data_IF_342861445262
#
_entry.id   IF_342861445262
#
_cell.length_a   1.000
_cell.length_b   1.000
_cell.length_c   1.000
_cell.angle_alpha   90.00
_cell.angle_beta   90.00
_cell.angle_gamma   90.00
#
_symmetry.space_group_name_H-M   'P 1'
#
loop_
_entity.id
_entity.type
_entity.pdbx_description
1 polymer ?
2 non-polymer ?
3 non-polymer ?
4 water ?
#
# COMPACT_ATOMS: atom_id res chain seq x y z
N UNK A 2 -14.39 18.01 -0.95
CA UNK A 2 -13.91 16.88 -1.73
C UNK A 2 -12.47 17.08 -2.15
N UNK A 3 -11.74 15.98 -2.35
CA UNK A 3 -10.39 15.97 -2.86
C UNK A 3 -10.51 15.81 -4.37
N UNK A 4 -9.46 16.18 -5.10
CA UNK A 4 -9.46 16.11 -6.56
C UNK A 4 -8.64 14.93 -7.03
N UNK A 5 -9.23 14.12 -7.92
CA UNK A 5 -8.56 12.90 -8.39
C UNK A 5 -8.33 12.91 -9.90
N UNK A 6 -8.54 14.05 -10.54
CA UNK A 6 -8.38 14.21 -12.00
C UNK A 6 -7.04 14.76 -12.45
N UNK A 7 -6.08 14.96 -11.52
CA UNK A 7 -4.76 15.46 -11.85
C UNK A 7 -4.02 14.43 -12.69
N UNK A 8 -3.06 14.86 -13.47
CA UNK A 8 -2.36 13.93 -14.32
C UNK A 8 -1.43 13.06 -13.52
N UNK A 9 -1.19 11.86 -14.03
CA UNK A 9 -0.16 11.00 -13.48
C UNK A 9 1.17 11.66 -13.86
N UNK A 10 2.14 11.59 -12.98
CA UNK A 10 3.45 12.19 -13.18
C UNK A 10 4.39 11.16 -13.78
N UNK A 11 5.11 11.55 -14.85
CA UNK A 11 6.11 10.66 -15.42
C UNK A 11 7.43 11.01 -14.74
N UNK A 12 8.08 10.03 -14.10
CA UNK A 12 9.30 10.23 -13.32
C UNK A 12 10.22 9.00 -13.29
N UNK A 13 11.51 9.23 -13.05
CA UNK A 13 12.49 8.15 -12.94
C UNK A 13 13.21 7.77 -14.22
N UNK A 14 14.41 7.12 -14.06
CA UNK A 14 15.33 6.65 -15.12
C UNK A 14 14.55 5.73 -16.07
N UNK A 15 14.27 4.41 -15.82
CA UNK A 15 13.29 3.74 -16.70
C UNK A 15 11.98 4.39 -16.26
N UNK A 16 11.25 5.07 -17.18
CA UNK A 16 10.07 5.83 -16.78
C UNK A 16 9.03 5.09 -15.99
N UNK A 17 8.41 5.79 -15.03
CA UNK A 17 7.32 5.26 -14.23
C UNK A 17 6.23 6.29 -14.28
N UNK A 18 5.00 5.86 -13.97
CA UNK A 18 3.89 6.80 -13.79
C UNK A 18 3.60 6.83 -12.28
N UNK A 19 3.43 8.02 -11.69
CA UNK A 19 3.23 8.15 -10.27
C UNK A 19 1.99 9.00 -10.02
N UNK A 20 1.15 8.63 -9.04
CA UNK A 20 0.09 9.55 -8.66
C UNK A 20 -0.28 9.32 -7.23
N UNK A 21 -0.58 10.42 -6.54
CA UNK A 21 -1.10 10.40 -5.16
C UNK A 21 -2.58 10.71 -5.16
N UNK A 22 -3.33 9.91 -4.45
CA UNK A 22 -4.76 10.10 -4.27
C UNK A 22 -5.01 10.39 -2.81
N UNK A 23 -5.78 11.40 -2.48
CA UNK A 23 -6.09 11.70 -1.07
C UNK A 23 -7.59 11.63 -0.88
N UNK A 24 -8.01 11.19 0.31
CA UNK A 24 -9.41 10.94 0.62
C UNK A 24 -9.79 11.60 1.93
N UNK A 25 -11.09 11.80 2.13
CA UNK A 25 -11.56 12.47 3.33
C UNK A 25 -11.65 11.61 4.57
N UNK A 26 -11.53 10.29 4.46
CA UNK A 26 -11.69 9.39 5.59
C UNK A 26 -11.05 8.08 5.30
N UNK A 27 -10.87 7.31 6.36
CA UNK A 27 -10.39 5.93 6.22
C UNK A 27 -11.34 5.11 5.36
N UNK A 28 -12.65 5.24 5.57
CA UNK A 28 -13.62 4.45 4.79
C UNK A 28 -13.41 4.64 3.31
N UNK A 29 -13.18 5.88 2.88
CA UNK A 29 -13.03 6.16 1.46
C UNK A 29 -11.71 5.63 0.93
N UNK A 30 -10.64 5.80 1.73
CA UNK A 30 -9.32 5.27 1.32
C UNK A 30 -9.37 3.75 1.22
N UNK A 31 -10.04 3.10 2.19
CA UNK A 31 -10.11 1.63 2.19
C UNK A 31 -10.95 1.12 1.04
N UNK A 32 -12.05 1.80 0.71
CA UNK A 32 -12.87 1.37 -0.44
C UNK A 32 -12.03 1.47 -1.69
N UNK A 33 -11.24 2.53 -1.84
CA UNK A 33 -10.39 2.66 -3.02
C UNK A 33 -9.33 1.54 -3.06
N UNK A 34 -8.68 1.26 -1.90
CA UNK A 34 -7.69 0.18 -1.85
C UNK A 34 -8.28 -1.18 -2.21
N UNK A 35 -9.47 -1.48 -1.66
CA UNK A 35 -10.11 -2.75 -2.01
C UNK A 35 -10.47 -2.81 -3.51
N UNK A 36 -10.93 -1.68 -4.08
CA UNK A 36 -11.27 -1.66 -5.50
C UNK A 36 -9.99 -1.79 -6.38
N UNK A 37 -8.88 -1.23 -5.93
CA UNK A 37 -7.63 -1.31 -6.63
C UNK A 37 -7.16 -2.76 -6.66
N UNK A 38 -7.30 -3.50 -5.56
CA UNK A 38 -6.91 -4.90 -5.58
C UNK A 38 -7.77 -5.65 -6.60
N UNK A 39 -9.09 -5.38 -6.64
CA UNK A 39 -9.97 -6.05 -7.60
C UNK A 39 -9.54 -5.74 -9.03
N UNK A 40 -9.16 -4.50 -9.30
CA UNK A 40 -8.71 -4.10 -10.63
C UNK A 40 -7.45 -4.84 -11.06
N UNK A 41 -6.48 -4.97 -10.17
CA UNK A 41 -5.22 -5.65 -10.47
C UNK A 41 -5.45 -7.09 -10.79
N UNK A 42 -6.37 -7.71 -10.08
CA UNK A 42 -6.69 -9.11 -10.33
C UNK A 42 -7.44 -9.27 -11.66
N UNK A 43 -8.35 -8.33 -11.96
CA UNK A 43 -9.13 -8.33 -13.20
C UNK A 43 -8.24 -8.26 -14.44
N UNK A 44 -7.24 -7.40 -14.38
CA UNK A 44 -6.32 -7.11 -15.47
C UNK A 44 -5.07 -7.97 -15.48
N UNK A 45 -4.72 -8.55 -14.32
CA UNK A 45 -3.46 -9.28 -14.15
C UNK A 45 -2.30 -8.29 -14.13
N UNK A 46 -2.61 -6.97 -13.98
CA UNK A 46 -1.60 -5.90 -13.97
C UNK A 46 -1.51 -5.43 -12.55
N UNK A 47 -0.29 -5.34 -12.06
CA UNK A 47 -0.03 -4.94 -10.69
C UNK A 47 0.90 -3.74 -10.67
N UNK A 48 0.55 -2.67 -9.94
CA UNK A 48 1.50 -1.57 -9.77
C UNK A 48 2.86 -2.06 -9.24
N UNK A 49 3.90 -1.32 -9.57
CA UNK A 49 5.24 -1.55 -9.03
C UNK A 49 5.15 -1.43 -7.49
N UNK A 50 4.41 -0.41 -7.01
CA UNK A 50 4.30 -0.22 -5.58
C UNK A 50 3.07 0.59 -5.25
N UNK A 51 2.41 0.26 -4.15
CA UNK A 51 1.26 1.00 -3.60
C UNK A 51 1.67 1.36 -2.20
N UNK A 52 1.59 2.65 -1.84
CA UNK A 52 2.14 3.18 -0.62
C UNK A 52 1.08 4.02 0.05
N UNK A 53 0.57 3.62 1.22
CA UNK A 53 -0.59 4.29 1.76
C UNK A 53 -0.55 4.55 3.21
N UNK A 54 -1.41 5.47 3.61
CA UNK A 54 -1.72 5.79 5.00
C UNK A 54 -3.22 5.71 5.18
N UNK A 55 -3.74 6.39 6.21
CA UNK A 55 -5.20 6.30 6.43
C UNK A 55 -6.00 7.15 5.47
N UNK A 56 -5.39 8.20 4.90
CA UNK A 56 -6.13 9.19 4.09
C UNK A 56 -5.49 9.41 2.72
N UNK A 57 -4.57 8.54 2.29
CA UNK A 57 -3.93 8.76 1.00
C UNK A 57 -3.32 7.48 0.49
N UNK A 58 -3.16 7.42 -0.82
CA UNK A 58 -2.58 6.26 -1.49
C UNK A 58 -1.72 6.77 -2.62
N UNK A 59 -0.44 6.37 -2.64
CA UNK A 59 0.51 6.74 -3.67
C UNK A 59 0.77 5.52 -4.55
N UNK A 60 0.56 5.63 -5.85
CA UNK A 60 0.71 4.49 -6.73
C UNK A 60 1.80 4.74 -7.76
N UNK A 61 2.63 3.72 -7.97
CA UNK A 61 3.71 3.78 -8.95
C UNK A 61 3.50 2.67 -9.96
N UNK A 62 3.47 3.01 -11.26
CA UNK A 62 3.30 2.02 -12.30
C UNK A 62 4.58 1.97 -13.10
N UNK A 63 5.06 0.76 -13.41
CA UNK A 63 6.30 0.63 -14.16
C UNK A 63 6.02 0.23 -15.57
N UNK A 64 7.02 0.46 -16.45
CA UNK A 64 6.98 0.15 -17.85
C UNK A 64 7.00 -1.37 -18.01
N UNK A 65 6.08 -1.89 -18.84
CA UNK A 65 5.88 -3.32 -19.10
C UNK A 65 7.09 -4.02 -19.69
N UNK A 69 7.86 0.78 -23.88
CA UNK A 69 7.08 1.21 -22.72
C UNK A 69 7.79 2.37 -21.98
N UNK A 70 7.07 3.28 -21.27
CA UNK A 70 5.63 3.30 -20.94
C UNK A 70 4.76 3.33 -22.19
N UNK A 71 3.72 2.52 -22.18
CA UNK A 71 2.79 2.41 -23.29
C UNK A 71 1.35 2.59 -22.85
N UNK A 72 0.45 2.31 -23.77
CA UNK A 72 -0.97 2.45 -23.58
C UNK A 72 -1.58 1.47 -22.61
N UNK A 73 -0.96 0.28 -22.41
CA UNK A 73 -1.49 -0.67 -21.43
C UNK A 73 -1.35 -0.06 -20.02
N UNK A 74 -0.20 0.59 -19.75
CA UNK A 74 0.07 1.24 -18.45
C UNK A 74 -0.81 2.46 -18.27
N UNK A 75 -0.98 3.25 -19.36
CA UNK A 75 -1.85 4.42 -19.26
C UNK A 75 -3.31 4.01 -19.11
N UNK A 76 -3.73 2.88 -19.74
CA UNK A 76 -5.13 2.46 -19.58
C UNK A 76 -5.38 1.99 -18.15
N UNK A 77 -4.37 1.35 -17.54
CA UNK A 77 -4.50 0.94 -16.14
C UNK A 77 -4.65 2.17 -15.23
N UNK A 78 -3.80 3.17 -15.48
CA UNK A 78 -3.85 4.41 -14.75
C UNK A 78 -5.23 5.07 -14.85
N UNK A 79 -5.84 5.09 -16.05
CA UNK A 79 -7.15 5.68 -16.21
C UNK A 79 -8.23 4.88 -15.47
N UNK A 80 -8.12 3.56 -15.43
CA UNK A 80 -9.13 2.82 -14.66
C UNK A 80 -8.94 3.11 -13.16
N UNK A 81 -7.67 3.28 -12.68
CA UNK A 81 -7.45 3.64 -11.27
C UNK A 81 -8.13 5.00 -11.01
N UNK A 82 -7.97 5.98 -11.93
CA UNK A 82 -8.65 7.28 -11.76
C UNK A 82 -10.17 7.10 -11.65
N UNK A 83 -10.75 6.19 -12.46
CA UNK A 83 -12.19 5.99 -12.41
C UNK A 83 -12.62 5.38 -11.08
N UNK A 84 -11.76 4.56 -10.44
CA UNK A 84 -12.11 4.01 -9.12
C UNK A 84 -12.12 5.11 -8.07
N UNK A 85 -11.30 6.14 -8.25
CA UNK A 85 -11.24 7.28 -7.32
C UNK A 85 -12.35 8.33 -7.59
N UNK A 86 -13.16 8.12 -8.63
CA UNK A 86 -14.26 9.00 -9.03
C UNK A 86 -13.95 9.99 -10.14
N UNK A 87 -12.90 9.72 -10.94
CA UNK A 87 -12.47 10.62 -12.01
C UNK A 87 -12.44 9.98 -13.42
N UNK A 88 -13.42 10.33 -14.27
CA UNK A 88 -13.54 9.81 -15.64
C UNK A 88 -14.30 10.78 -16.53
N UNK B 3 13.46 -15.68 22.79
CA UNK B 3 14.06 -16.04 21.52
C UNK B 3 13.03 -16.60 20.54
N UNK B 4 13.06 -16.10 19.29
CA UNK B 4 12.19 -16.51 18.20
C UNK B 4 12.93 -16.44 16.85
N UNK B 5 12.31 -16.98 15.78
CA UNK B 5 12.91 -17.01 14.43
C UNK B 5 12.28 -16.02 13.44
N UNK B 6 11.50 -15.05 13.93
CA UNK B 6 10.96 -14.02 13.04
C UNK B 6 12.06 -13.03 12.75
N UNK B 7 12.07 -12.50 11.52
CA UNK B 7 13.01 -11.44 11.14
C UNK B 7 12.66 -10.26 12.08
N UNK B 8 13.68 -9.58 12.61
CA UNK B 8 13.47 -8.48 13.57
C UNK B 8 12.87 -7.23 12.94
N UNK B 9 12.20 -6.40 13.78
CA UNK B 9 11.75 -5.06 13.42
C UNK B 9 12.93 -4.16 13.75
N UNK B 10 13.21 -3.21 12.88
CA UNK B 10 14.32 -2.27 13.00
C UNK B 10 13.82 -0.95 13.58
N UNK B 11 14.48 -0.47 14.67
CA UNK B 11 14.13 0.80 15.28
C UNK B 11 15.02 1.87 14.67
N UNK B 12 14.42 2.93 14.10
CA UNK B 12 15.14 4.01 13.40
C UNK B 12 14.39 5.36 13.42
N UNK B 13 15.12 6.46 13.19
CA UNK B 13 14.58 7.81 13.12
C UNK B 13 14.60 8.54 14.46
N UNK B 14 14.74 9.91 14.43
CA UNK B 14 14.78 10.77 15.62
C UNK B 14 13.56 10.49 16.49
N UNK B 15 12.29 10.82 16.13
CA UNK B 15 11.16 10.24 16.89
C UNK B 15 11.15 8.78 16.37
N UNK B 16 11.50 7.80 17.22
CA UNK B 16 11.68 6.41 16.73
C UNK B 16 10.51 5.74 16.07
N UNK B 17 10.81 4.86 15.09
CA UNK B 17 9.84 4.06 14.34
C UNK B 17 10.27 2.62 14.35
N UNK B 18 9.33 1.69 14.17
CA UNK B 18 9.64 0.28 14.05
C UNK B 18 9.35 -0.03 12.59
N UNK B 19 10.33 -0.57 11.88
CA UNK B 19 10.16 -0.90 10.47
C UNK B 19 10.41 -2.38 10.20
N UNK B 20 9.62 -3.02 9.32
CA UNK B 20 9.88 -4.41 8.93
C UNK B 20 9.33 -4.64 7.55
N UNK B 21 10.09 -5.37 6.73
CA UNK B 21 9.72 -5.82 5.39
C UNK B 21 9.32 -7.28 5.46
N UNK B 22 8.05 -7.59 5.19
CA UNK B 22 7.55 -8.94 5.14
C UNK B 22 7.58 -9.44 3.70
N UNK B 23 8.05 -10.67 3.48
CA UNK B 23 8.13 -11.26 2.15
C UNK B 23 7.13 -12.39 2.01
N UNK B 24 6.61 -12.57 0.79
CA UNK B 24 5.64 -13.62 0.46
C UNK B 24 6.03 -14.31 -0.85
N UNK B 25 5.52 -15.51 -1.05
CA UNK B 25 5.86 -16.27 -2.23
C UNK B 25 5.09 -15.94 -3.49
N UNK B 26 3.98 -15.21 -3.37
CA UNK B 26 3.13 -14.91 -4.52
C UNK B 26 2.26 -13.74 -4.19
N UNK B 27 1.65 -13.15 -5.24
CA UNK B 27 0.69 -12.07 -5.08
C UNK B 27 -0.44 -12.51 -4.14
N UNK B 28 -1.01 -13.71 -4.36
CA UNK B 28 -2.13 -14.17 -3.55
C UNK B 28 -1.81 -14.23 -2.07
N UNK B 29 -0.56 -14.60 -1.69
CA UNK B 29 -0.15 -14.67 -0.29
C UNK B 29 0.05 -13.24 0.25
N UNK B 30 0.62 -12.34 -0.57
CA UNK B 30 0.73 -10.94 -0.16
C UNK B 30 -0.64 -10.32 0.08
N UNK B 31 -1.58 -10.52 -0.86
CA UNK B 31 -2.91 -9.99 -0.77
C UNK B 31 -3.65 -10.54 0.48
N UNK B 32 -3.54 -11.84 0.75
CA UNK B 32 -4.22 -12.43 1.92
C UNK B 32 -3.69 -11.81 3.22
N UNK B 33 -2.37 -11.58 3.30
CA UNK B 33 -1.80 -10.94 4.47
C UNK B 33 -2.26 -9.50 4.57
N UNK B 34 -2.25 -8.74 3.46
CA UNK B 34 -2.74 -7.35 3.53
C UNK B 34 -4.19 -7.27 3.98
N UNK B 35 -5.01 -8.26 3.58
CA UNK B 35 -6.41 -8.28 4.02
C UNK B 35 -6.48 -8.47 5.53
N UNK B 36 -5.67 -9.38 6.08
CA UNK B 36 -5.67 -9.63 7.53
C UNK B 36 -5.09 -8.42 8.29
N UNK B 37 -4.11 -7.72 7.69
CA UNK B 37 -3.53 -6.55 8.32
C UNK B 37 -4.57 -5.41 8.36
N UNK B 38 -5.34 -5.24 7.27
CA UNK B 38 -6.39 -4.22 7.25
C UNK B 38 -7.43 -4.56 8.32
N UNK B 39 -7.83 -5.84 8.41
CA UNK B 39 -8.83 -6.24 9.43
C UNK B 39 -8.35 -5.95 10.83
N UNK B 40 -7.05 -6.22 11.08
CA UNK B 40 -6.42 -5.96 12.38
C UNK B 40 -6.49 -4.47 12.73
N UNK B 41 -6.14 -3.58 11.77
CA UNK B 41 -6.22 -2.13 12.04
C UNK B 41 -7.65 -1.67 12.24
N UNK B 42 -8.60 -2.29 11.48
CA UNK B 42 -9.99 -1.90 11.58
C UNK B 42 -10.58 -2.25 12.94
N UNK B 43 -10.24 -3.44 13.48
CA UNK B 43 -10.72 -3.92 14.77
C UNK B 43 -10.14 -3.08 15.90
N UNK B 44 -8.84 -2.83 15.84
CA UNK B 44 -8.11 -2.15 16.92
C UNK B 44 -8.15 -0.64 16.88
N UNK B 45 -8.27 -0.06 15.70
CA UNK B 45 -8.19 1.38 15.54
C UNK B 45 -6.74 1.81 15.51
N UNK B 46 -5.81 0.83 15.50
CA UNK B 46 -4.37 1.08 15.45
C UNK B 46 -3.91 0.91 14.02
N UNK B 47 -3.45 2.00 13.41
CA UNK B 47 -3.03 1.99 12.01
C UNK B 47 -1.51 2.26 11.90
N UNK B 48 -0.70 1.39 11.21
CA UNK B 48 0.71 1.73 10.99
C UNK B 48 0.78 3.11 10.41
N UNK B 49 1.90 3.80 10.59
CA UNK B 49 2.05 5.11 9.99
C UNK B 49 2.17 4.95 8.48
N UNK B 50 2.78 3.84 8.01
CA UNK B 50 2.94 3.62 6.59
C UNK B 50 2.88 2.16 6.29
N UNK B 51 2.27 1.83 5.14
CA UNK B 51 2.30 0.49 4.57
C UNK B 51 2.59 0.67 3.10
N UNK B 52 3.58 -0.03 2.56
CA UNK B 52 3.76 0.02 1.11
C UNK B 52 4.10 -1.37 0.65
N UNK B 53 3.62 -1.75 -0.55
CA UNK B 53 3.73 -3.12 -0.97
C UNK B 53 3.81 -3.26 -2.46
N UNK B 54 4.40 -4.40 -2.83
CA UNK B 54 4.50 -4.87 -4.20
C UNK B 54 3.87 -6.25 -4.30
N UNK B 55 4.17 -6.97 -5.35
CA UNK B 55 3.52 -8.27 -5.51
C UNK B 55 3.97 -9.29 -4.47
N UNK B 56 5.19 -9.15 -3.93
CA UNK B 56 5.74 -10.16 -3.02
C UNK B 56 6.31 -9.60 -1.70
N UNK B 57 5.95 -8.37 -1.32
CA UNK B 57 6.49 -7.82 -0.09
C UNK B 57 5.53 -6.77 0.45
N UNK B 58 5.62 -6.56 1.76
CA UNK B 58 4.87 -5.52 2.46
C UNK B 58 5.83 -4.88 3.44
N UNK B 59 6.03 -3.57 3.32
CA UNK B 59 6.87 -2.80 4.23
C UNK B 59 5.95 -2.10 5.19
N UNK B 60 6.15 -2.26 6.47
CA UNK B 60 5.30 -1.68 7.51
C UNK B 60 6.13 -0.81 8.43
N UNK B 61 5.66 0.40 8.72
CA UNK B 61 6.31 1.33 9.65
C UNK B 61 5.32 1.72 10.73
N UNK B 62 5.71 1.52 11.99
CA UNK B 62 4.89 1.85 13.14
C UNK B 62 5.54 3.04 13.82
N UNK B 63 4.76 4.09 14.11
CA UNK B 63 5.26 5.30 14.76
C UNK B 63 5.08 5.21 16.24
N UNK B 64 5.95 5.90 17.01
CA UNK B 64 5.88 5.94 18.46
C UNK B 64 4.58 6.64 18.87
N UNK B 65 3.75 5.97 19.68
CA UNK B 65 2.46 6.44 20.17
C UNK B 65 2.58 7.70 21.02
N UNK B 71 7.29 2.13 22.71
CA UNK B 71 6.31 1.85 23.75
C UNK B 71 5.76 0.44 23.70
N UNK B 72 5.20 -0.02 24.83
CA UNK B 72 4.62 -1.35 25.02
C UNK B 72 3.55 -1.69 23.97
N UNK B 73 2.64 -0.73 23.69
CA UNK B 73 1.55 -0.88 22.73
C UNK B 73 2.02 -1.08 21.27
N UNK B 74 3.09 -0.37 20.85
CA UNK B 74 3.68 -0.47 19.51
C UNK B 74 4.30 -1.87 19.32
N UNK B 75 5.02 -2.37 20.35
CA UNK B 75 5.64 -3.69 20.37
C UNK B 75 4.59 -4.79 20.32
N UNK B 76 3.46 -4.61 21.02
CA UNK B 76 2.36 -5.57 21.05
C UNK B 76 1.66 -5.61 19.70
N UNK B 77 1.55 -4.45 19.02
CA UNK B 77 0.93 -4.43 17.70
C UNK B 77 1.86 -5.13 16.70
N UNK B 78 3.19 -4.88 16.78
CA UNK B 78 4.21 -5.52 15.93
C UNK B 78 4.14 -7.05 16.13
N UNK B 79 3.97 -7.53 17.40
CA UNK B 79 3.77 -8.95 17.70
C UNK B 79 2.49 -9.54 17.07
N UNK B 80 1.35 -8.80 17.08
CA UNK B 80 0.11 -9.23 16.40
C UNK B 80 0.31 -9.33 14.87
N UNK B 81 1.13 -8.44 14.28
CA UNK B 81 1.45 -8.46 12.84
C UNK B 81 2.36 -9.67 12.57
N UNK B 82 3.39 -9.89 13.42
CA UNK B 82 4.26 -11.05 13.24
C UNK B 82 3.48 -12.36 13.28
N UNK B 83 2.49 -12.45 14.19
CA UNK B 83 1.64 -13.64 14.35
C UNK B 83 0.82 -13.84 13.08
N UNK B 84 0.39 -12.74 12.43
CA UNK B 84 -0.39 -12.85 11.19
C UNK B 84 0.48 -13.36 10.05
N UNK B 85 1.77 -12.97 10.02
CA UNK B 85 2.64 -13.37 8.91
C UNK B 85 2.98 -14.83 9.00
N UNK B 86 2.95 -15.39 10.21
CA UNK B 86 3.26 -16.78 10.48
C UNK B 86 3.33 -17.11 11.96
#
# INVERSE_FOLDING_TARGET
MHHHHHHSWREQGKPPMLFKRFAFGSYAQTRAFLDALAALSEETGQHPQNINFGTTYVNITLDAADGATLGEAERAFAARVDALAGSSG
MHHHHHHSWREQGKPPMLFKRFAFGSYAQTRAFLDALAALSEETGQHPQNINFGTTYVNITLDAADGATLGEAERAFAARVDALAGSSG
#
